data_IF_918477042259
#
_entry.id   IF_918477042259
#
_cell.length_a   1.000
_cell.length_b   1.000
_cell.length_c   1.000
_cell.angle_alpha   90.00
_cell.angle_beta   90.00
_cell.angle_gamma   90.00
#
_symmetry.space_group_name_H-M   'P 1'
#
loop_
_entity.id
_entity.type
_entity.pdbx_description
1 polymer ?
#
# COMPACT_ATOMS: atom_id res chain seq x y z
N UNK A 1 -6.31 25.03 -21.78
CA UNK A 1 -6.58 24.05 -20.80
C UNK A 1 -6.65 23.08 -21.38
N UNK A 2 -7.09 22.78 -22.76
CA UNK A 2 -6.42 21.43 -23.42
C UNK A 2 -5.19 21.30 -23.74
N UNK A 3 -4.50 22.39 -23.62
CA UNK A 3 -2.57 21.80 -23.98
C UNK A 3 -2.41 21.15 -23.04
N UNK A 4 -2.82 21.72 -21.91
CA UNK A 4 -2.07 21.28 -20.31
C UNK A 4 -2.53 19.89 -20.37
N UNK A 5 -3.90 19.57 -20.56
CA UNK A 5 -4.44 17.99 -20.72
C UNK A 5 -3.65 17.54 -21.54
N UNK A 6 -2.84 17.25 -23.12
CA UNK A 6 -2.31 17.14 -24.40
C UNK A 6 -1.47 16.64 -23.87
N UNK A 7 -0.18 17.69 -22.66
CA UNK A 7 1.12 17.50 -21.91
C UNK A 7 0.95 15.91 -21.50
N UNK A 8 -0.09 16.09 -20.63
CA UNK A 8 -0.12 14.71 -19.61
C UNK A 8 -0.79 13.55 -20.18
N UNK A 9 -1.26 13.70 -21.52
CA UNK A 9 -1.85 12.45 -22.13
C UNK A 9 -0.62 11.45 -23.35
N UNK A 10 0.54 12.39 -22.96
CA UNK A 10 1.31 11.38 -23.79
C UNK A 10 2.36 10.50 -23.08
N UNK A 11 1.87 10.17 -21.81
CA UNK A 11 2.82 9.21 -21.10
C UNK A 11 1.54 8.73 -20.10
N UNK A 12 1.11 7.94 -20.18
CA UNK A 12 0.17 7.04 -19.89
C UNK A 12 0.82 5.82 -19.16
N UNK A 13 1.52 5.80 -17.83
CA UNK A 13 2.30 4.39 -17.52
C UNK A 13 1.03 3.54 -16.92
N UNK A 14 0.74 2.52 -17.49
CA UNK A 14 -0.11 1.84 -16.28
C UNK A 14 -1.67 2.11 -16.06
N UNK A 15 -1.80 3.04 -17.22
CA UNK A 15 -3.54 3.77 -16.71
C UNK A 15 -3.21 4.58 -16.21
N UNK A 16 -2.16 5.44 -15.73
CA UNK A 16 -2.38 6.39 -14.52
C UNK A 16 -1.63 7.82 -15.63
N UNK A 17 -2.27 8.46 -15.62
CA UNK A 17 -1.63 10.28 -15.98
C UNK A 17 -0.25 10.40 -15.48
N UNK A 18 0.91 10.93 -15.92
CA UNK A 18 1.94 11.43 -15.40
C UNK A 18 1.81 12.82 -14.49
N UNK A 19 1.58 12.82 -13.20
CA UNK A 19 0.94 13.67 -12.91
C UNK A 19 2.46 14.50 -12.60
N UNK A 20 1.89 16.29 -12.47
CA UNK A 20 3.52 16.79 -12.01
C UNK A 20 3.96 16.30 -10.34
N UNK A 21 5.00 16.54 -10.77
CA UNK A 21 5.72 16.05 -9.44
C UNK A 21 5.73 17.26 -8.21
N UNK A 22 5.39 16.56 -7.31
CA UNK A 22 5.40 18.01 -5.71
C UNK A 22 6.69 19.26 -6.05
N UNK A 23 6.27 20.33 -6.10
CA UNK A 23 7.63 21.10 -5.99
C UNK A 23 7.61 21.66 -5.00
N UNK A 24 8.85 21.54 -4.32
CA UNK A 24 9.28 22.01 -3.07
C UNK A 24 9.88 23.84 -3.82
N UNK A 25 8.86 24.75 -3.88
CA UNK A 25 8.57 26.04 -4.34
C UNK A 25 9.00 27.11 -3.04
N UNK A 26 8.89 26.80 -1.86
CA UNK A 26 9.63 27.26 -1.14
C UNK A 26 8.51 28.52 -0.28
N UNK A 27 7.25 28.38 -0.70
CA UNK A 27 5.94 29.06 -0.37
C UNK A 27 4.94 27.75 0.32
N UNK A 28 4.26 26.99 -0.32
CA UNK A 28 3.48 25.86 0.18
C UNK A 28 4.44 24.93 0.69
N UNK A 29 5.60 24.14 0.21
CA UNK A 29 6.52 23.03 0.65
C UNK A 29 7.89 23.89 0.50
N UNK A 30 8.66 23.64 1.93
CA UNK A 30 9.86 24.60 2.21
C UNK A 30 10.39 23.78 1.30
N UNK A 31 12.19 24.89 0.71
CA UNK A 31 13.03 24.69 -0.44
C UNK A 31 13.42 22.94 0.02
N UNK A 32 13.35 22.66 1.21
CA UNK A 32 14.03 21.30 1.60
C UNK A 32 13.00 19.81 1.43
N UNK A 33 11.72 20.39 1.06
CA UNK A 33 10.52 19.24 0.93
C UNK A 33 10.01 19.17 2.43
N UNK A 34 9.59 17.97 2.69
CA UNK A 34 8.75 17.13 3.60
C UNK A 34 9.57 16.58 4.73
N UNK A 35 10.45 17.04 4.83
CA UNK A 35 11.70 17.38 5.83
C UNK A 35 10.85 16.98 7.17
N UNK A 36 8.94 17.38 7.56
CA UNK A 36 8.70 17.40 8.92
C UNK A 36 9.54 18.14 10.38
N UNK A 37 10.65 19.15 10.14
CA UNK A 37 11.23 19.79 10.87
C UNK A 37 10.38 20.16 12.07
N UNK A 38 11.15 20.03 13.67
CA UNK A 38 10.14 20.67 14.42
C UNK A 38 9.60 21.91 14.37
N UNK A 39 8.81 22.65 14.54
CA UNK A 39 8.04 24.03 14.29
C UNK A 39 8.56 24.36 12.94
N UNK A 40 8.29 23.31 12.21
CA UNK A 40 8.12 24.04 10.46
C UNK A 40 6.72 23.23 10.14
N UNK A 41 5.66 23.03 10.79
CA UNK A 41 4.73 22.23 10.41
C UNK A 41 3.57 22.39 11.51
N UNK A 42 2.66 22.19 10.96
CA UNK A 42 1.49 22.10 11.56
C UNK A 42 1.02 20.73 12.51
N UNK A 43 1.01 20.35 14.10
CA UNK A 43 1.08 19.16 14.00
C UNK A 43 -0.75 18.96 13.78
N UNK A 44 -0.81 18.22 13.20
CA UNK A 44 -2.44 17.89 13.29
C UNK A 44 -2.21 16.29 13.16
N UNK A 45 -3.59 15.24 13.88
CA UNK A 45 -3.64 14.63 13.53
C UNK A 45 -3.40 13.61 12.42
N UNK A 46 -2.90 12.62 12.15
CA UNK A 46 -2.30 12.07 10.76
C UNK A 46 -2.75 10.71 10.79
N UNK A 47 -3.22 10.28 9.61
CA UNK A 47 -3.68 9.08 8.98
C UNK A 47 -2.64 8.44 8.20
N UNK A 48 -2.09 7.64 7.71
CA UNK A 48 -1.08 7.10 6.50
C UNK A 48 -1.67 5.97 6.42
N UNK A 49 -1.91 5.60 4.75
CA UNK A 49 -1.79 4.34 4.55
C UNK A 49 -1.35 3.62 3.43
N UNK A 50 -1.47 2.03 3.41
CA UNK A 50 -1.18 1.75 2.05
C UNK A 50 -2.06 0.27 1.95
N UNK A 51 -2.06 -0.43 0.87
CA UNK A 51 -2.57 -1.58 0.34
C UNK A 51 -0.89 -2.69 0.04
N UNK A 52 -1.95 -3.91 0.61
CA UNK A 52 -0.65 -4.67 0.64
C UNK A 52 0.29 -4.97 -1.14
N UNK A 53 -0.45 -4.75 -2.01
CA UNK A 53 -0.54 -5.12 -3.36
C UNK A 53 -0.75 -4.18 -3.90
N UNK A 54 -0.24 -2.76 -3.91
CA UNK A 54 -0.85 -1.48 -4.35
C UNK A 54 0.07 -1.80 -5.71
N UNK A 55 1.37 -2.36 -6.43
CA UNK A 55 1.83 -2.44 -7.72
C UNK A 55 0.81 -3.38 -8.53
N UNK A 56 0.20 -4.31 -7.76
CA UNK A 56 -0.50 -5.44 -8.70
C UNK A 56 -1.61 -4.47 -9.52
N UNK A 57 -2.38 -3.60 -9.35
CA UNK A 57 -3.45 -3.13 -10.37
C UNK A 57 -2.47 -2.43 -11.47
N UNK A 58 -1.34 -1.86 -10.92
CA UNK A 58 -0.51 -1.86 -12.65
C UNK A 58 0.21 -2.68 -13.43
N UNK A 59 0.31 -3.82 -12.36
CA UNK A 59 1.21 -4.59 -13.36
C UNK A 59 0.16 -5.82 -14.12
N UNK A 60 -1.13 -5.94 -13.16
CA UNK A 60 -2.38 -6.47 -14.49
C UNK A 60 -3.06 -5.60 -15.93
N UNK A 61 -2.10 -4.34 -15.80
CA UNK A 61 -2.72 -3.43 -17.16
C UNK A 61 -1.38 -3.40 -17.97
N UNK A 62 -0.10 -3.76 -17.31
CA UNK A 62 1.20 -3.86 -18.60
C UNK A 62 1.34 -4.95 -18.84
N UNK A 63 1.84 -5.36 -20.45
CA UNK A 63 1.93 -6.04 -20.82
C UNK A 63 3.47 -6.89 -20.80
N UNK A 64 4.25 -6.18 -19.95
CA UNK A 64 5.67 -6.67 -19.91
C UNK A 64 5.19 -8.40 -18.26
N UNK A 65 4.39 -7.81 -17.84
CA UNK A 65 3.42 -8.90 -16.91
C UNK A 65 2.61 -9.95 -17.47
N UNK A 66 1.45 -9.16 -18.22
CA UNK A 66 0.35 -10.02 -18.69
C UNK A 66 0.09 -10.15 -19.77
N UNK A 67 -0.50 -11.06 -20.38
CA UNK A 67 -1.23 -11.26 -21.99
C UNK A 67 -2.66 -10.90 -21.56
N UNK A 68 -3.14 -9.92 -22.14
CA UNK A 68 -4.72 -9.77 -21.95
C UNK A 68 -5.48 -10.10 -23.31
N UNK A 69 -6.95 -10.93 -23.70
CA UNK A 69 -7.76 -11.08 -24.45
C UNK A 69 -9.06 -10.80 -24.14
N UNK A 70 -9.23 -9.60 -24.64
CA UNK A 70 -10.26 -8.58 -24.22
C UNK A 70 -10.11 -7.69 -23.10
N UNK A 71 -11.12 -7.04 -22.97
CA UNK A 71 -10.72 -6.16 -21.32
C UNK A 71 -10.81 -7.37 -19.96
N UNK A 72 -11.48 -8.56 -20.48
CA UNK A 72 -11.64 -9.19 -19.21
C UNK A 72 -10.74 -10.64 -18.43
N UNK A 73 -9.82 -10.31 -19.79
CA UNK A 73 -9.03 -12.60 -19.75
C UNK A 73 -7.95 -12.53 -19.70
N UNK A 74 -7.03 -12.05 -18.03
CA UNK A 74 -5.88 -11.58 -18.09
C UNK A 74 -4.85 -12.87 -17.69
N UNK A 75 -3.72 -12.91 -18.27
CA UNK A 75 -2.98 -13.97 -18.17
C UNK A 75 -1.64 -13.74 -17.36
N UNK A 76 -1.25 -13.96 -16.74
CA UNK A 76 -0.04 -13.73 -15.67
C UNK A 76 1.15 -14.55 -16.34
N UNK A 77 1.79 -14.00 -17.47
CA UNK A 77 3.28 -14.61 -17.99
C UNK A 77 4.05 -15.23 -16.76
N UNK A 78 4.32 -14.76 -15.92
CA UNK A 78 5.22 -15.05 -15.30
C UNK A 78 4.89 -14.54 -14.12
N UNK A 79 3.83 -16.11 -12.96
CA UNK A 79 3.43 -15.75 -11.59
C UNK A 79 4.79 -15.56 -10.47
N UNK A 80 5.84 -15.73 -10.82
CA UNK A 80 7.10 -15.89 -9.61
C UNK A 80 7.52 -14.75 -9.29
N UNK A 81 7.92 -13.85 -10.63
CA UNK A 81 8.28 -13.12 -11.64
C UNK A 81 7.43 -11.78 -10.55
N UNK A 82 5.43 -12.14 -11.42
CA UNK A 82 4.52 -11.25 -10.82
C UNK A 82 4.84 -10.73 -9.95
N UNK A 83 4.06 -11.65 -8.57
CA UNK A 83 4.53 -11.88 -7.23
C UNK A 83 6.07 -11.18 -6.40
N UNK A 84 7.12 -11.71 -6.67
CA UNK A 84 8.45 -10.75 -6.36
C UNK A 84 8.58 -9.33 -6.68
N UNK A 85 8.11 -8.78 -7.80
CA UNK A 85 8.14 -7.78 -8.44
C UNK A 85 7.00 -6.75 -7.45
N UNK A 86 5.89 -7.63 -7.05
CA UNK A 86 4.86 -6.45 -6.83
C UNK A 86 5.21 -6.39 -5.20
N UNK A 87 5.84 -7.66 -4.65
CA UNK A 87 6.22 -7.03 -3.19
C UNK A 87 7.21 -6.20 -3.09
N UNK A 88 8.39 -6.19 -4.11
CA UNK A 88 9.31 -5.62 -3.61
C UNK A 88 8.78 -3.86 -3.91
N UNK A 89 7.50 -3.66 -5.05
CA UNK A 89 7.41 -2.79 -5.84
C UNK A 89 6.44 -1.68 -4.48
N UNK A 90 5.82 -2.67 -4.03
CA UNK A 90 4.46 -2.70 -3.29
C UNK A 90 5.19 -1.87 -1.40
N UNK A 91 6.34 -3.00 -0.95
CA UNK A 91 6.89 -2.48 -0.04
C UNK A 91 7.29 -1.00 -0.45
N UNK A 92 8.33 -0.77 -1.39
CA UNK A 92 9.08 0.34 -1.73
C UNK A 92 8.14 1.66 -1.25
N UNK A 93 6.54 1.68 -2.05
CA UNK A 93 5.75 2.48 -1.92
C UNK A 93 5.52 2.68 0.09
N UNK A 94 4.91 1.68 0.41
CA UNK A 94 4.86 1.78 1.59
C UNK A 94 5.96 2.74 2.46
N UNK A 95 6.92 2.32 2.45
CA UNK A 95 8.39 3.03 3.13
C UNK A 95 8.48 4.54 2.90
N UNK A 96 8.09 4.61 1.40
CA UNK A 96 7.96 6.41 1.20
C UNK A 96 6.78 6.67 1.34
N UNK A 97 5.63 6.13 1.27
CA UNK A 97 3.89 7.11 1.94
C UNK A 97 3.87 6.97 2.89
N UNK A 98 4.80 5.76 3.96
CA UNK A 98 3.88 5.86 4.81
C UNK A 98 4.95 5.59 5.70
N UNK A 99 5.88 4.42 6.36
CA UNK A 99 6.58 4.07 7.25
C UNK A 99 7.77 5.06 6.88
N UNK A 100 8.54 5.92 6.60
CA UNK A 100 9.40 7.26 6.51
C UNK A 100 8.23 8.26 7.13
N UNK A 101 7.40 8.22 6.36
CA UNK A 101 6.43 10.05 7.10
C UNK A 101 6.19 9.77 8.60
N UNK A 102 5.75 8.44 8.63
CA UNK A 102 5.30 8.30 9.80
C UNK A 102 6.61 8.44 11.03
N UNK A 103 7.50 7.62 10.69
CA UNK A 103 8.70 7.73 11.65
C UNK A 103 9.12 9.49 11.55
N UNK A 104 9.36 10.38 11.01
CA UNK A 104 9.79 11.82 10.50
C UNK A 104 8.73 12.46 11.41
N UNK A 105 7.80 12.20 11.29
CA UNK A 105 6.16 13.07 11.86
C UNK A 105 6.47 12.78 13.37
N UNK A 106 6.48 11.67 14.03
CA UNK A 106 6.87 11.41 15.44
C UNK A 106 8.54 11.95 15.84
N UNK A 107 9.80 11.66 15.24
CA UNK A 107 10.52 11.87 15.43
C UNK A 107 10.82 13.59 15.63
N UNK A 108 9.53 14.46 15.09
CA UNK A 108 9.49 15.56 15.57
C UNK A 108 8.62 15.88 16.13
N UNK A 109 8.01 14.80 16.88
CA UNK A 109 7.17 15.13 18.22
C UNK A 109 5.71 15.47 18.08
N UNK A 110 5.31 15.19 16.98
CA UNK A 110 3.16 14.67 16.51
C UNK A 110 3.16 13.08 16.92
N UNK A 111 2.53 13.09 18.18
CA UNK A 111 2.55 11.59 18.57
C UNK A 111 0.94 11.34 18.18
N UNK A 112 -0.11 12.09 17.25
CA UNK A 112 -0.80 11.36 16.76
C UNK A 112 -0.92 10.96 15.07
N UNK A 113 -0.32 10.04 15.23
CA UNK A 113 0.20 9.61 14.11
C UNK A 113 -0.19 8.02 13.65
N UNK A 114 -1.08 7.81 13.03
CA UNK A 114 -1.62 6.35 12.71
C UNK A 114 -1.55 5.94 11.57
N UNK A 115 -1.29 4.46 11.26
CA UNK A 115 -1.02 3.90 10.12
C UNK A 115 -1.45 2.51 9.80
N UNK A 116 -2.22 2.56 8.68
CA UNK A 116 -2.51 1.19 8.32
C UNK A 116 -1.84 0.42 6.70
N UNK A 117 -2.14 -0.78 6.90
CA UNK A 117 -1.78 -0.99 5.85
C UNK A 117 -3.59 -2.25 5.60
N UNK A 118 -4.17 -1.91 4.24
CA UNK A 118 -5.58 -3.04 3.83
C UNK A 118 -4.41 -3.91 2.90
N UNK A 119 -5.10 -5.51 3.12
CA UNK A 119 -5.10 -6.50 3.15
C UNK A 119 -5.80 -7.38 2.59
N UNK A 120 -7.02 -7.05 2.69
CA UNK A 120 -8.13 -7.79 1.63
C UNK A 120 -7.81 -8.46 0.22
N UNK A 121 -7.67 -9.74 0.02
CA UNK A 121 -7.94 -10.55 -1.26
C UNK A 121 -8.55 -12.05 -1.51
N UNK A 122 -9.92 -11.78 -0.83
CA UNK A 122 -10.88 -12.57 -1.13
C UNK A 122 -11.67 -12.37 -2.41
N UNK A 123 -10.95 -11.52 -3.28
CA UNK A 123 -11.39 -12.36 -4.46
C UNK A 123 -11.40 -13.39 -5.23
N UNK A 124 -12.65 -13.67 -5.87
CA UNK A 124 -13.40 -14.81 -6.52
C UNK A 124 -12.06 -15.42 -7.76
N UNK A 125 -12.21 -16.76 -7.59
CA UNK A 125 -11.39 -17.71 -8.92
C UNK A 125 -12.82 -17.13 -9.78
N UNK A 126 -12.10 -16.81 -10.86
CA UNK A 126 -13.62 -16.84 -12.10
C UNK A 126 -12.57 -17.55 -13.44
N UNK A 127 -13.53 -18.91 -13.91
CA UNK A 127 -13.15 -19.44 -14.45
C UNK A 127 -11.55 -20.30 -14.09
N UNK A 128 -9.95 -19.71 -14.65
CA UNK A 128 -8.90 -20.08 -14.19
C UNK A 128 -8.22 -18.44 -13.88
N UNK A 129 -8.44 -18.04 -13.54
CA UNK A 129 -8.03 -16.50 -13.15
C UNK A 129 -9.04 -16.48 -11.93
N UNK A 130 -7.87 -16.62 -11.02
CA UNK A 130 -7.60 -16.12 -9.47
C UNK A 130 -7.19 -15.31 -9.04
N UNK A 131 -8.57 -13.79 -9.06
CA UNK A 131 -8.50 -12.47 -8.99
C UNK A 131 -7.67 -12.34 -7.59
N UNK A 132 -7.13 -13.18 -6.66
CA UNK A 132 -6.88 -12.90 -5.40
C UNK A 132 -4.84 -12.86 -5.93
N UNK A 133 -4.56 -13.43 -6.71
CA UNK A 133 -3.46 -13.41 -7.29
C UNK A 133 -3.05 -12.47 -8.33
N UNK A 134 -4.04 -12.15 -9.22
CA UNK A 134 -4.08 -10.95 -10.33
C UNK A 134 -3.83 -9.85 -9.45
N UNK A 135 -5.08 -9.21 -8.60
CA UNK A 135 -4.91 -8.08 -7.87
C UNK A 135 -4.72 -7.90 -6.73
N UNK A 136 -5.36 -9.34 -5.43
CA UNK A 136 -4.97 -8.99 -4.23
C UNK A 136 -5.47 -7.43 -3.44
N UNK A 137 -4.74 -7.24 -2.69
CA UNK A 137 -5.38 -6.21 -1.94
C UNK A 137 -4.39 -4.82 -2.86
N UNK A 138 -5.08 -4.89 -3.70
CA UNK A 138 -4.27 -3.47 -5.01
C UNK A 138 -4.88 -2.04 -4.67
N UNK A 139 -4.00 -1.22 -5.51
CA UNK A 139 -4.01 0.25 -5.62
C UNK A 139 -5.46 0.70 -5.55
N UNK A 140 -6.14 1.22 -4.18
CA UNK A 140 -7.62 2.30 -3.74
C UNK A 140 -8.55 0.84 -4.29
N UNK A 141 -8.20 0.05 -3.46
CA UNK A 141 -9.64 -1.17 -3.36
C UNK A 141 -9.98 -0.84 -2.00
N UNK A 142 -9.42 -0.69 -1.14
CA UNK A 142 -9.42 -0.07 0.24
C UNK A 142 -10.48 1.30 0.27
N UNK A 143 -10.83 1.99 -0.83
CA UNK A 143 -12.09 3.31 -1.02
C UNK A 143 -12.84 2.79 -0.81
N UNK A 144 -14.00 1.71 -2.01
CA UNK A 144 -15.44 0.95 -1.48
C UNK A 144 -15.24 0.46 -0.26
N UNK A 145 -14.47 -0.08 0.59
CA UNK A 145 -14.53 -0.54 2.07
C UNK A 145 -14.58 0.95 2.64
N UNK A 146 -13.59 2.20 2.87
CA UNK A 146 -14.17 3.24 3.71
C UNK A 146 -15.01 3.88 3.45
N UNK A 147 -15.84 3.79 2.21
CA UNK A 147 -16.77 4.73 1.72
C UNK A 147 -18.64 3.57 1.81
N UNK A 148 -18.17 2.24 2.28
CA UNK A 148 -19.24 1.76 2.54
C UNK A 148 -20.24 0.83 1.49
N UNK A 149 -19.51 1.75 0.00
CA UNK A 149 -20.31 1.35 -1.16
C UNK A 149 -20.30 -0.25 -1.85
N UNK A 150 -18.83 -0.34 -2.04
CA UNK A 150 -18.33 -1.72 -1.92
C UNK A 150 -18.53 -2.12 -3.63
N UNK A 151 -18.58 -0.48 -4.18
CA UNK A 151 -18.57 -0.70 -5.83
C UNK A 151 -17.30 -0.62 -6.44
N UNK A 152 -17.02 -0.86 -7.63
CA UNK A 152 -15.26 -1.12 -8.16
C UNK A 152 -15.67 -0.73 -9.58
N UNK A 153 -16.17 -0.04 -9.71
CA UNK A 153 -16.61 0.58 -11.08
C UNK A 153 -16.89 -0.16 -12.44
N UNK A 154 -17.93 -0.80 -11.93
CA UNK A 154 -18.19 -2.43 -12.33
C UNK A 154 -17.36 -3.62 -12.62
N UNK A 155 -16.44 -3.50 -11.81
CA UNK A 155 -15.85 -4.59 -12.16
C UNK A 155 -16.06 -5.60 -10.07
N UNK A 156 -17.40 -5.26 -9.38
CA UNK A 156 -17.66 -5.80 -8.05
C UNK A 156 -17.40 -7.34 -8.40
N UNK A 157 -17.96 -7.50 -9.38
CA UNK A 157 -18.15 -9.40 -9.60
C UNK A 157 -17.09 -10.44 -9.33
N UNK A 158 -16.24 -9.53 -9.93
CA UNK A 158 -14.67 -10.11 -9.89
C UNK A 158 -13.57 -9.57 -8.52
N UNK A 159 -13.93 -9.11 -7.79
CA UNK A 159 -13.20 -8.21 -6.42
C UNK A 159 -14.16 -8.82 -5.39
N UNK A 160 -16.02 -8.74 -5.40
CA UNK A 160 -16.69 -9.40 -4.31
C UNK A 160 -18.10 -10.61 -4.90
N UNK A 161 -18.19 -11.25 -4.24
CA UNK A 161 -19.19 -12.30 -4.80
C UNK A 161 -19.81 -12.24 -3.75
N UNK A 162 -20.78 -13.60 -3.81
CA UNK A 162 -21.76 -13.65 -2.73
C UNK A 162 -21.13 -14.03 -1.74
N UNK A 163 -20.19 -15.13 -1.74
CA UNK A 163 -19.03 -15.75 -0.82
C UNK A 163 -18.42 -15.03 0.08
N UNK A 164 -17.77 -14.44 -0.65
CA UNK A 164 -16.80 -12.96 0.15
C UNK A 164 -17.50 -11.81 0.89
N UNK A 165 -18.91 -11.63 0.12
CA UNK A 165 -19.78 -10.22 0.78
C UNK A 165 -19.81 -10.21 2.19
N UNK A 166 -20.65 -10.96 2.95
CA UNK A 166 -20.66 -11.04 4.15
C UNK A 166 -18.91 -10.25 4.90
N UNK A 167 -18.44 -11.08 4.62
CA UNK A 167 -16.72 -10.58 5.07
C UNK A 167 -16.07 -9.25 4.80
N UNK A 168 -16.69 -9.13 3.46
CA UNK A 168 -16.34 -7.47 2.74
C UNK A 168 -17.05 -6.34 3.57
N UNK A 169 -17.94 -6.74 3.92
CA UNK A 169 -19.59 -5.52 4.54
C UNK A 169 -18.48 -5.67 6.12
N UNK A 170 -18.48 -6.76 6.66
CA UNK A 170 -17.71 -6.63 7.78
C UNK A 170 -16.62 -5.73 8.13
N UNK A 171 -15.64 -5.91 7.37
CA UNK A 171 -14.43 -5.02 7.24
C UNK A 171 -14.87 -3.84 6.71
N UNK A 172 -15.93 -3.34 5.93
CA UNK A 172 -16.07 -2.19 5.70
C UNK A 172 -16.65 -1.47 6.77
N UNK A 173 -17.63 -1.94 7.13
CA UNK A 173 -18.00 -2.13 8.76
C UNK A 173 -17.22 -0.93 9.86
N UNK A 174 -16.12 -1.70 9.92
CA UNK A 174 -15.16 -1.73 10.60
C UNK A 174 -14.19 -0.62 10.49
N UNK A 175 -14.06 -0.50 9.43
CA UNK A 175 -13.59 0.82 8.44
C UNK A 175 -13.75 2.27 8.54
N UNK A 176 -15.05 2.50 7.97
CA UNK A 176 -16.10 3.06 8.45
C UNK A 176 -15.98 3.68 9.62
N UNK A 177 -16.53 2.66 10.74
CA UNK A 177 -16.20 3.13 12.19
C UNK A 177 -14.64 3.96 12.63
N UNK A 178 -13.72 2.70 12.24
CA UNK A 178 -12.34 4.03 12.52
C UNK A 178 -12.22 5.18 11.89
N UNK A 179 -12.44 5.43 10.42
CA UNK A 179 -12.16 7.10 9.72
C UNK A 179 -13.22 7.61 10.35
N UNK A 180 -14.33 7.61 11.32
CA UNK A 180 -15.36 8.25 11.20
C UNK A 180 -15.12 8.34 12.85
N UNK A 181 -14.51 7.84 13.66
CA UNK A 181 -14.07 8.07 14.75
C UNK A 181 -12.39 9.17 14.82
N UNK A 182 -11.56 8.73 14.05
CA UNK A 182 -10.85 9.45 13.63
C UNK A 182 -10.92 10.89 13.02
N UNK A 183 -12.07 11.27 12.02
CA UNK A 183 -12.62 12.67 11.97
C UNK A 183 -12.80 13.08 12.75
N UNK A 184 -13.99 12.78 14.11
CA UNK A 184 -14.51 13.31 15.10
C UNK A 184 -13.75 13.98 16.30
N UNK A 185 -12.67 12.90 16.20
CA UNK A 185 -11.89 12.82 17.34
C UNK A 185 -10.01 12.95 17.27
N UNK A 186 -9.85 13.11 16.41
CA UNK A 186 -8.40 12.72 15.58
C UNK A 186 -7.60 11.54 16.25
N UNK A 187 -8.53 10.77 16.53
CA UNK A 187 -8.22 9.13 16.99
C UNK A 187 -8.80 8.11 16.39
N UNK A 188 -8.29 7.07 15.86
CA UNK A 188 -9.17 6.46 15.80
C UNK A 188 -9.73 5.21 16.35
N UNK A 189 -9.27 5.14 17.99
CA UNK A 189 -9.37 4.04 19.06
C UNK A 189 -9.60 3.42 18.78
N UNK A 190 -10.73 2.25 19.13
CA UNK A 190 -12.11 1.18 19.27
C UNK A 190 -13.18 1.23 18.28
N UNK A 191 -12.76 2.60 17.29
CA UNK A 191 -13.78 2.77 16.56
C UNK A 191 -15.05 3.57 17.05
N UNK A 192 -15.86 3.94 16.45
CA UNK A 192 -17.15 4.29 16.73
C UNK A 192 -18.08 3.89 18.13
N UNK A 193 -18.31 2.25 18.34
CA UNK A 193 -18.79 1.50 19.16
C UNK A 193 -17.76 1.37 20.28
N UNK A 194 -16.62 1.29 20.32
CA UNK A 194 -15.62 1.14 20.69
C UNK A 194 -15.26 -0.26 21.28
N UNK A 195 -15.71 -1.19 20.14
CA UNK A 195 -15.69 -2.71 20.22
C UNK A 195 -14.75 -3.20 19.25
N UNK A 196 -14.32 -2.36 18.19
CA UNK A 196 -13.08 -2.78 17.31
C UNK A 196 -11.82 -3.34 18.19
N UNK A 197 -10.72 -3.49 17.87
CA UNK A 197 -8.92 -3.79 17.92
C UNK A 197 -8.85 -2.15 17.89
N UNK A 198 -7.67 -2.22 19.38
CA UNK A 198 -7.97 -0.67 19.32
C UNK A 198 -6.53 0.00 18.55
N UNK A 199 -6.54 0.69 17.83
CA UNK A 199 -6.14 1.56 16.97
C UNK A 199 -4.86 2.28 17.80
N UNK A 200 -3.35 1.82 17.42
CA UNK A 200 -2.51 2.54 18.51
C UNK A 200 -1.81 3.22 17.27
N UNK A 201 -1.61 4.74 18.17
CA UNK A 201 -0.65 5.37 17.39
C UNK A 201 1.22 5.03 16.98
N UNK A 202 1.34 5.19 15.73
CA UNK A 202 2.71 4.70 15.59
C UNK A 202 3.91 5.03 16.79
N UNK A 203 4.62 4.05 16.57
CA UNK A 203 6.01 4.35 17.67
C UNK A 203 7.31 3.89 16.91
N UNK A 204 8.24 4.96 17.31
CA UNK A 204 9.34 4.89 17.03
C UNK A 204 9.91 3.43 17.43
N UNK A 205 11.10 2.95 16.96
CA UNK A 205 12.09 2.21 17.56
C UNK A 205 11.72 0.81 17.30
N UNK A 206 12.63 -0.36 17.44
CA UNK A 206 12.48 -1.65 17.57
C UNK A 206 11.22 -2.62 18.50
N UNK A 207 10.70 -3.17 17.94
CA UNK A 207 9.92 -4.14 18.34
C UNK A 207 7.86 -2.83 18.93
N UNK A 208 8.34 -2.04 18.64
CA UNK A 208 7.14 -0.80 19.09
C UNK A 208 5.46 -1.30 18.12
N UNK A 209 4.99 -0.72 17.67
CA UNK A 209 3.70 -1.05 17.32
C UNK A 209 3.85 0.27 16.08
N UNK A 210 3.37 -0.38 15.07
CA UNK A 210 3.51 0.64 13.56
C UNK A 210 2.40 1.07 13.11
N UNK A 211 1.47 0.20 12.68
CA UNK A 211 0.17 0.06 12.29
C UNK A 211 -0.50 -1.08 12.34
N UNK A 212 -1.99 -0.25 12.05
CA UNK A 212 -2.92 -2.03 11.96
C UNK A 212 -3.30 -2.35 10.57
N UNK A 213 -3.11 -3.39 10.87
CA UNK A 213 -3.60 -4.25 9.37
C UNK A 213 -4.95 -4.43 9.39
N UNK A 214 -5.27 -3.96 8.14
CA UNK A 214 -7.05 -4.00 7.83
C UNK A 214 -7.75 -5.38 7.11
N UNK A 215 -7.75 -6.54 7.51
CA UNK A 215 -8.04 -7.69 6.56
C UNK A 215 -9.27 -8.30 7.39
N UNK A 216 -9.91 -9.54 6.46
CA UNK A 216 -10.66 -10.00 6.71
C UNK A 216 -10.80 -10.92 7.63
N UNK A 217 -11.85 -11.13 8.45
CA UNK A 217 -12.11 -12.07 9.36
C UNK A 217 -12.45 -13.83 8.94
N UNK A 218 -11.93 -13.58 8.11
CA UNK A 218 -11.87 -15.16 6.85
C UNK A 218 -10.33 -15.49 7.17
N UNK A 219 -9.68 -14.80 7.10
CA UNK A 219 -7.78 -14.75 7.07
C UNK A 219 -7.29 -14.37 8.44
N UNK A 220 -6.76 -13.52 8.51
CA UNK A 220 -5.94 -12.77 10.01
C UNK A 220 -6.92 -11.87 10.51
N UNK A 221 -8.20 -11.22 9.87
CA UNK A 221 -8.54 -10.14 10.70
C UNK A 221 -7.64 -8.58 10.79
N UNK A 222 -8.28 -8.16 11.79
CA UNK A 222 -7.77 -6.91 12.51
C UNK A 222 -6.89 -6.88 13.35
N UNK A 223 -5.85 -6.46 13.11
CA UNK A 223 -4.57 -6.91 14.13
C UNK A 223 -3.56 -5.37 14.02
N UNK A 224 -3.14 -5.03 15.34
CA UNK A 224 -1.72 -4.21 15.30
C UNK A 224 -0.57 -4.64 15.04
N UNK A 225 0.17 -3.91 14.06
CA UNK A 225 1.58 -4.62 13.48
C UNK A 225 2.91 -4.09 14.20
N UNK A 226 3.93 -4.52 14.43
CA UNK A 226 5.20 -4.13 14.72
C UNK A 226 6.10 -4.29 13.94
N UNK A 227 6.14 -4.68 12.29
CA UNK A 227 6.66 -4.43 11.02
C UNK A 227 6.83 -3.04 10.55
N UNK A 228 8.02 -3.10 10.70
CA UNK A 228 8.42 -1.33 9.82
C UNK A 228 9.21 -1.49 8.64
N UNK A 229 10.03 -1.35 7.49
CA UNK A 229 10.40 -1.30 6.33
C UNK A 229 11.31 0.10 6.13
N UNK A 230 12.54 -0.18 5.93
CA UNK A 230 13.57 0.82 5.99
C UNK A 230 14.45 0.85 4.58
N UNK A 231 14.53 1.84 3.91
CA UNK A 231 15.72 2.03 2.93
C UNK A 231 16.71 2.13 3.72
N UNK A 232 17.62 1.50 3.19
CA UNK A 232 19.04 2.19 3.44
C UNK A 232 19.13 2.93 2.13
N UNK A 233 20.34 4.23 2.19
CA UNK A 233 20.17 5.01 1.41
C UNK A 233 20.41 4.41 0.18
N UNK A 234 21.66 3.65 -0.29
CA UNK A 234 22.15 2.76 -1.38
C UNK A 234 21.38 2.19 -2.32
N UNK A 235 20.15 1.37 -1.66
CA UNK A 235 18.54 0.78 -1.85
C UNK A 235 18.10 2.17 -2.43
N UNK A 236 18.22 3.08 -1.95
CA UNK A 236 17.08 4.38 -2.39
C UNK A 236 17.63 4.59 -4.00
N UNK A 237 19.00 4.51 -4.07
CA UNK A 237 19.46 4.92 -5.36
C UNK A 237 18.88 4.22 -6.37
N UNK A 238 19.63 2.51 -6.18
CA UNK A 238 19.16 1.16 -6.89
C UNK A 238 17.84 1.99 -7.37
N UNK A 239 16.62 1.41 -6.70
CA UNK A 239 15.06 1.81 -6.64
C UNK A 239 15.01 3.23 -7.85
N UNK A 240 15.57 4.09 -7.83
CA UNK A 240 15.39 4.96 -8.40
C UNK A 240 16.05 4.93 -9.80
N UNK A 241 17.03 4.29 -9.88
CA UNK A 241 17.76 4.05 -11.15
C UNK A 241 17.42 2.90 -11.67
N UNK A 242 16.70 1.84 -11.24
CA UNK A 242 16.61 0.82 -11.88
C UNK A 242 15.30 0.29 -11.88
N UNK A 243 14.60 0.64 -13.40
CA UNK A 243 13.44 -0.52 -13.78
C UNK A 243 13.59 -1.58 -13.54
N UNK A 244 14.24 -2.08 -12.22
CA UNK A 244 14.22 -3.66 -11.43
C UNK A 244 14.32 -4.26 -12.84
N UNK A 245 15.62 -4.76 -13.63
CA UNK A 245 16.33 -5.41 -14.13
C UNK A 245 16.86 -6.64 -13.55
N UNK A 246 17.90 -6.55 -12.52
CA UNK A 246 18.56 -7.21 -12.07
C UNK A 246 18.42 -7.82 -10.18
N UNK A 247 18.23 -9.44 -10.68
CA UNK A 247 18.28 -10.30 -9.65
C UNK A 247 19.10 -10.11 -8.29
N UNK A 248 20.22 -9.45 -8.52
CA UNK A 248 21.22 -8.93 -7.28
C UNK A 248 20.74 -7.71 -6.48
N UNK A 249 19.91 -7.11 -6.99
CA UNK A 249 19.64 -5.50 -6.84
C UNK A 249 17.98 -6.44 -5.74
N UNK A 250 17.68 -7.31 -6.07
CA UNK A 250 16.24 -7.58 -5.70
C UNK A 250 16.94 -8.72 -4.72
N UNK A 251 17.36 -9.28 -4.20
CA UNK A 251 18.40 -10.01 -3.69
C UNK A 251 18.94 -9.26 -1.94
N UNK A 252 19.80 -8.44 -2.58
CA UNK A 252 20.61 -7.38 -1.72
C UNK A 252 18.61 -6.28 -0.48
N UNK A 253 17.77 -6.17 -1.17
CA UNK A 253 16.80 -5.74 -0.88
C UNK A 253 15.70 -6.96 -0.01
N UNK A 254 16.26 -8.27 -0.16
CA UNK A 254 15.41 -9.34 0.63
C UNK A 254 16.16 -9.28 2.03
N UNK A 255 17.30 -9.33 1.64
CA UNK A 255 18.38 -9.63 2.69
C UNK A 255 18.32 -8.37 3.73
N UNK A 256 17.85 -7.04 3.42
CA UNK A 256 17.65 -5.96 4.42
C UNK A 256 16.53 -5.97 5.33
N UNK A 257 15.23 -6.71 3.98
CA UNK A 257 13.78 -7.06 5.04
C UNK A 257 13.85 -8.40 5.79
N UNK A 258 14.92 -9.22 5.67
CA UNK A 258 15.28 -10.29 6.36
C UNK A 258 15.76 -9.86 8.27
N UNK A 259 16.98 -8.96 7.65
CA UNK A 259 17.70 -8.34 9.18
C UNK A 259 16.44 -6.88 9.77
N UNK A 260 15.37 -6.55 9.15
CA UNK A 260 14.44 -5.92 9.34
C UNK A 260 13.03 -7.02 10.36
N UNK A 261 13.60 -8.17 10.42
CA UNK A 261 12.56 -8.93 10.99
C UNK A 261 11.37 -9.32 10.17
N UNK A 262 11.54 -8.58 8.82
CA UNK A 262 10.41 -9.18 7.91
C UNK A 262 10.31 -10.16 7.39
N UNK A 263 10.07 -11.77 7.44
CA UNK A 263 10.09 -12.83 6.74
C UNK A 263 9.15 -13.17 5.98
N UNK A 264 9.79 -12.68 4.56
CA UNK A 264 9.42 -13.14 2.68
C UNK A 264 10.03 -14.56 2.96
N UNK A 265 9.08 -15.55 2.58
CA UNK A 265 9.88 -16.86 2.66
C UNK A 265 10.03 -17.25 1.53
N UNK A 266 9.78 -16.58 0.47
CA UNK A 266 9.87 -16.79 -1.01
C UNK A 266 11.08 -16.55 -1.68
N UNK A 267 11.45 -15.47 -1.41
CA UNK A 267 12.66 -15.10 -2.58
C UNK A 267 13.89 -15.53 -2.06
N UNK A 268 14.27 -16.39 -0.73
CA UNK A 268 15.73 -16.51 -0.21
C UNK A 268 16.49 -17.81 -0.87
N UNK A 269 15.83 -18.68 -1.44
CA UNK A 269 16.12 -19.25 -2.13
C UNK A 269 16.98 -19.48 -3.25
N UNK A 270 16.57 -18.25 -4.05
CA UNK A 270 16.75 -18.13 -5.29
C UNK A 270 18.43 -17.02 -4.96
N UNK A 271 18.11 -16.20 -3.86
CA UNK A 271 18.87 -15.29 -3.59
C UNK A 271 20.33 -15.97 -2.57
N UNK A 272 20.18 -17.40 -2.16
CA UNK A 272 21.04 -17.78 -1.18
C UNK A 272 22.52 -19.06 -2.64
N UNK A 273 21.23 -18.84 -3.84
CA UNK A 273 22.23 -19.70 -4.91
C UNK A 273 23.52 -18.62 -5.47
N UNK A 274 23.73 -17.42 -5.71
CA UNK A 274 24.32 -16.41 -5.70
C UNK A 274 25.53 -16.00 -5.06
#
# INVERSE_FOLDING_TARGET
SSEILDIYQEKIVAGMFNVPRIIADGYVLPKQGMEFRRGQFNKVPTMLGTNRDEMKLFFALDEEFVTSFSNFIIFVKDKEKYEIENEYASNNWKISGVDQPARKLVKSGNSDVFAYRFDWDEEPTYLWMDFSKIFGAAHGFEIPFVSGSLEFFGFERFIINDKSRPAARELSNSMMSYWAEFAYTGNPGSGRKKDLEKWQPWQNGPGKVKFIVLDSSNDKGIYMSKSELFYDDELQRLAVDTRIGDIKTKCIYINNLKESGNKSNFALEECEKL
#
